data_IF_980854961641
#
_entry.id   IF_980854961641
#
_cell.length_a   1.000
_cell.length_b   1.000
_cell.length_c   1.000
_cell.angle_alpha   90.00
_cell.angle_beta   90.00
_cell.angle_gamma   90.00
#
_symmetry.space_group_name_H-M   'P 1'
#
loop_
_entity.id
_entity.type
_entity.pdbx_description
1 polymer ?
#
# COMPACT_ATOMS: atom_id res chain seq x y z
N UNK A 1 3.17 -36.86 51.46
CA UNK A 1 3.58 -37.28 50.26
C UNK A 1 2.49 -36.57 49.08
N UNK A 2 2.61 -35.70 48.23
CA UNK A 2 1.46 -35.57 47.11
C UNK A 2 1.57 -36.44 46.19
N UNK A 3 1.19 -37.05 45.63
CA UNK A 3 1.36 -37.65 44.20
C UNK A 3 1.01 -36.91 43.13
N UNK A 4 1.61 -36.14 42.19
CA UNK A 4 1.08 -35.03 41.60
C UNK A 4 0.91 -35.98 40.08
N UNK A 5 -0.01 -35.88 39.55
CA UNK A 5 -0.31 -36.45 38.06
C UNK A 5 -0.39 -35.30 37.17
N UNK A 6 0.66 -35.42 36.36
CA UNK A 6 0.93 -34.60 35.35
C UNK A 6 -0.03 -34.86 34.12
N UNK A 7 -0.58 -34.35 33.65
CA UNK A 7 -1.88 -34.56 32.50
C UNK A 7 -0.72 -33.97 31.56
N UNK A 8 -0.45 -34.64 30.57
CA UNK A 8 0.06 -33.91 29.18
C UNK A 8 2.06 -34.03 29.12
N UNK A 9 1.99 -35.37 29.09
CA UNK A 9 3.32 -35.78 28.15
C UNK A 9 2.96 -36.75 26.87
N UNK A 10 2.24 -36.82 26.33
CA UNK A 10 2.01 -37.53 24.88
C UNK A 10 1.80 -36.31 23.53
N UNK A 11 2.52 -36.41 22.83
CA UNK A 11 2.64 -35.97 21.84
C UNK A 11 3.84 -36.50 20.85
N UNK A 12 3.88 -37.93 20.15
CA UNK A 12 4.31 -38.14 19.02
C UNK A 12 4.82 -37.17 17.88
N UNK A 13 5.94 -37.00 17.33
CA UNK A 13 6.54 -36.57 15.99
C UNK A 13 6.60 -35.27 15.95
N UNK A 14 7.02 -33.93 16.76
CA UNK A 14 7.30 -32.66 16.18
C UNK A 14 8.87 -32.48 17.18
N UNK A 15 10.12 -32.51 16.76
CA UNK A 15 11.10 -31.44 17.16
C UNK A 15 10.62 -30.42 17.98
N UNK A 16 10.34 -30.44 19.00
CA UNK A 16 10.08 -29.17 19.80
C UNK A 16 11.91 -29.00 20.63
N UNK A 17 12.17 -27.26 20.87
CA UNK A 17 13.53 -27.18 21.26
C UNK A 17 13.19 -28.43 22.74
N UNK A 18 14.05 -29.21 23.30
CA UNK A 18 13.79 -29.39 24.60
C UNK A 18 14.13 -28.41 25.41
N UNK A 19 12.63 -28.11 25.99
CA UNK A 19 12.83 -28.15 27.39
C UNK A 19 14.29 -28.86 28.37
N UNK A 20 14.90 -28.14 28.78
CA UNK A 20 15.79 -28.77 30.13
C UNK A 20 15.19 -28.67 31.37
N UNK A 21 14.54 -29.92 31.41
CA UNK A 21 13.79 -30.08 32.74
C UNK A 21 14.11 -29.73 34.16
N UNK A 22 15.23 -29.23 34.72
CA UNK A 22 15.97 -29.15 35.72
C UNK A 22 15.64 -28.03 36.38
N UNK A 23 14.61 -28.50 37.58
CA UNK A 23 13.78 -27.42 37.82
C UNK A 23 14.93 -27.03 38.87
N UNK A 24 15.53 -25.96 38.81
CA UNK A 24 16.24 -25.57 39.70
C UNK A 24 15.78 -24.25 40.64
N UNK A 25 15.12 -23.48 40.45
CA UNK A 25 13.87 -22.55 40.94
C UNK A 25 12.42 -22.33 40.71
N UNK A 26 11.73 -21.54 41.17
CA UNK A 26 9.96 -20.88 40.94
C UNK A 26 9.90 -20.55 39.70
N UNK A 27 10.77 -20.37 39.11
CA UNK A 27 10.25 -19.82 37.72
C UNK A 27 10.49 -21.25 36.78
N UNK A 28 11.45 -21.95 36.66
CA UNK A 28 11.85 -22.78 35.92
C UNK A 28 10.17 -24.45 36.45
N UNK A 29 9.83 -24.24 37.64
CA UNK A 29 8.79 -24.81 37.98
C UNK A 29 7.64 -24.16 37.01
N UNK A 30 7.18 -22.36 36.89
CA UNK A 30 6.10 -22.44 36.97
C UNK A 30 6.22 -22.66 34.61
N UNK A 31 7.72 -22.63 34.73
CA UNK A 31 7.10 -22.86 32.91
C UNK A 31 6.94 -24.30 32.28
N UNK A 32 6.94 -25.42 33.89
CA UNK A 32 5.97 -26.31 33.40
C UNK A 32 4.50 -26.59 32.88
N UNK A 33 4.35 -24.95 33.52
CA UNK A 33 2.41 -25.44 33.77
C UNK A 33 2.25 -23.63 32.59
N UNK A 34 3.03 -23.46 31.70
CA UNK A 34 2.53 -22.71 30.69
C UNK A 34 3.07 -22.90 29.20
N UNK A 35 2.50 -22.92 28.26
CA UNK A 35 3.16 -23.21 26.73
C UNK A 35 4.81 -22.64 26.28
N UNK A 36 5.01 -23.47 25.82
CA UNK A 36 6.65 -23.11 25.29
C UNK A 36 7.05 -21.66 24.77
N UNK A 37 5.72 -21.21 23.80
CA UNK A 37 5.51 -19.67 23.27
C UNK A 37 5.98 -18.80 25.10
N UNK A 38 5.03 -19.04 25.88
CA UNK A 38 4.97 -18.48 26.92
C UNK A 38 6.19 -18.45 28.03
N UNK A 39 6.65 -18.98 28.35
CA UNK A 39 7.65 -19.58 29.03
C UNK A 39 9.15 -18.93 28.82
N UNK A 40 9.00 -17.46 28.43
CA UNK A 40 10.26 -16.90 28.01
C UNK A 40 10.50 -16.04 29.29
N UNK A 41 9.97 -15.82 30.34
CA UNK A 41 10.16 -15.03 31.78
C UNK A 41 11.14 -15.90 32.42
N UNK A 42 11.59 -14.74 33.08
CA UNK A 42 12.92 -15.09 34.11
C UNK A 42 12.70 -14.98 34.97
N UNK A 43 11.33 -14.14 35.54
CA UNK A 43 10.72 -13.41 36.72
C UNK A 43 9.57 -13.10 37.00
N UNK A 44 8.87 -13.32 37.93
CA UNK A 44 7.37 -12.31 37.88
C UNK A 44 7.56 -11.52 38.41
N UNK A 45 7.63 -10.50 37.29
CA UNK A 45 7.88 -8.63 37.12
C UNK A 45 6.57 -8.48 35.97
N UNK A 46 7.14 -6.91 35.90
CA UNK A 46 6.22 -6.26 35.16
C UNK A 46 6.42 -7.12 33.65
N UNK A 47 7.72 -7.10 33.55
CA UNK A 47 8.09 -7.98 32.08
C UNK A 47 7.51 -9.19 32.17
N UNK A 48 6.56 -9.89 32.85
CA UNK A 48 6.14 -11.18 32.67
C UNK A 48 4.75 -11.24 31.71
N UNK A 49 4.58 -11.67 30.48
CA UNK A 49 3.10 -12.10 30.00
C UNK A 49 1.98 -12.54 30.68
N UNK A 50 0.95 -11.69 30.81
CA UNK A 50 -0.12 -11.68 31.48
C UNK A 50 -0.55 -12.94 31.17
N UNK A 51 -0.55 -13.22 29.66
CA UNK A 51 -1.12 -14.96 29.50
C UNK A 51 -0.64 -16.04 30.12
N UNK A 52 0.61 -15.58 30.42
CA UNK A 52 1.54 -16.87 31.22
C UNK A 52 1.14 -16.71 33.02
N UNK A 53 0.90 -15.27 33.08
CA UNK A 53 0.40 -15.17 34.32
C UNK A 53 -1.06 -15.90 34.87
N UNK A 54 -1.86 -15.38 33.89
CA UNK A 54 -3.49 -16.12 33.80
C UNK A 54 -3.26 -17.60 33.85
N UNK A 55 -2.58 -18.20 32.64
CA UNK A 55 -2.27 -19.50 32.90
C UNK A 55 -1.22 -20.46 34.06
N UNK A 56 -0.50 -19.60 34.44
CA UNK A 56 -0.64 -20.31 36.17
C UNK A 56 -1.83 -20.00 37.33
N UNK A 57 -2.03 -19.14 37.19
CA UNK A 57 -3.56 -18.78 37.95
C UNK A 57 -4.52 -19.94 37.73
N UNK A 58 -4.22 -20.66 36.31
CA UNK A 58 -5.73 -21.32 35.78
C UNK A 58 -5.02 -22.52 36.11
N UNK A 59 -3.74 -23.35 36.14
CA UNK A 59 -3.52 -24.29 35.97
C UNK A 59 -2.63 -24.97 37.30
N UNK A 60 -2.04 -24.07 38.34
CA UNK A 60 -0.92 -24.40 39.23
C UNK A 60 -1.93 -25.12 40.61
N UNK A 61 -2.00 -26.19 41.13
CA UNK A 61 -2.80 -26.52 41.88
C UNK A 61 -3.12 -25.73 43.69
N UNK A 62 -1.97 -25.15 43.78
CA UNK A 62 -2.17 -23.99 45.01
C UNK A 62 -3.20 -23.16 45.31
N UNK A 63 -3.61 -23.04 43.68
CA UNK A 63 -5.01 -21.20 43.40
C UNK A 63 -6.07 -22.61 43.39
N UNK A 64 -7.32 -21.57 44.16
CA UNK A 64 -8.39 -22.51 44.52
C UNK A 64 -9.28 -22.41 43.03
N UNK A 65 -10.19 -23.49 43.27
CA UNK A 65 -11.04 -23.49 41.85
C UNK A 65 -11.73 -22.25 41.94
N UNK A 66 -11.91 -21.53 42.37
CA UNK A 66 -12.79 -20.26 42.01
C UNK A 66 -11.27 -19.21 41.52
N UNK A 67 -10.25 -18.98 42.10
CA UNK A 67 -8.87 -18.65 41.14
C UNK A 67 -8.97 -19.26 39.80
N UNK A 68 -8.85 -20.75 39.59
CA UNK A 68 -8.70 -21.00 38.52
C UNK A 68 -9.70 -20.85 37.43
N UNK A 69 -11.12 -20.64 37.57
CA UNK A 69 -11.94 -20.62 36.96
C UNK A 69 -12.26 -19.24 36.32
N UNK A 70 -11.95 -17.74 37.26
CA UNK A 70 -11.91 -16.58 37.24
C UNK A 70 -10.52 -16.22 36.23
N UNK A 71 -9.33 -16.92 36.59
CA UNK A 71 -8.18 -16.55 35.55
C UNK A 71 -8.29 -17.29 34.12
N UNK A 72 -9.20 -18.53 34.24
CA UNK A 72 -9.73 -19.13 32.91
C UNK A 72 -10.56 -17.99 31.90
N UNK A 73 -11.82 -17.39 32.44
CA UNK A 73 -12.48 -16.63 32.13
C UNK A 73 -11.57 -15.03 31.17
N UNK A 74 -10.82 -14.45 32.04
CA UNK A 74 -9.90 -13.48 31.84
C UNK A 74 -8.92 -13.98 30.79
N UNK A 75 -8.69 -15.09 30.52
CA UNK A 75 -7.37 -15.33 30.00
C UNK A 75 -8.63 -15.68 28.35
N UNK A 76 -9.78 -16.02 28.40
CA UNK A 76 -10.43 -16.33 27.55
C UNK A 76 -10.76 -14.41 26.80
N UNK A 77 -11.17 -13.47 27.79
CA UNK A 77 -11.31 -12.22 27.35
C UNK A 77 -9.81 -11.84 27.03
N UNK A 78 -9.33 -11.76 27.61
CA UNK A 78 -7.52 -11.18 27.14
C UNK A 78 -7.18 -11.84 25.44
N UNK A 79 -7.57 -13.06 25.23
CA UNK A 79 -7.24 -13.88 23.61
C UNK A 79 -8.41 -12.96 23.00
N UNK A 80 -9.69 -12.30 23.37
CA UNK A 80 -10.57 -12.25 22.16
C UNK A 80 -10.03 -10.89 22.02
N UNK A 81 -9.60 -9.78 23.10
CA UNK A 81 -9.23 -8.86 22.76
C UNK A 81 -7.70 -8.65 22.09
N UNK A 82 -6.65 -9.69 22.25
CA UNK A 82 -6.09 -9.80 21.59
C UNK A 82 -6.00 -10.15 19.83
N UNK A 83 -6.95 -10.46 19.20
CA UNK A 83 -7.64 -10.95 18.54
C UNK A 83 -8.68 -9.90 17.60
N UNK A 84 -8.85 -9.04 18.40
CA UNK A 84 -10.24 -8.10 18.05
C UNK A 84 -10.44 -7.91 17.27
N UNK A 85 -12.23 -8.50 17.17
CA UNK A 85 -13.10 -8.31 16.07
C UNK A 85 -14.08 -7.32 16.90
N UNK A 86 -14.22 -5.92 15.98
CA UNK A 86 -14.70 -4.85 16.71
C UNK A 86 -15.97 -5.03 16.69
N UNK A 87 -16.73 -5.70 16.01
CA UNK A 87 -18.35 -5.85 15.91
C UNK A 87 -18.44 -6.91 16.98
N UNK A 88 -17.79 -7.50 17.49
CA UNK A 88 -18.16 -8.35 18.96
C UNK A 88 -18.64 -8.02 20.25
N UNK A 89 -17.68 -6.48 20.21
CA UNK A 89 -17.80 -5.92 21.38
C UNK A 89 -18.68 -4.75 21.60
N UNK A 90 -19.73 -5.11 21.59
CA UNK A 90 -21.28 -4.11 22.66
C UNK A 90 -20.72 -3.92 23.68
N UNK A 91 -21.46 -2.66 24.30
CA UNK A 91 -21.55 -2.82 25.33
C UNK A 91 -21.58 -3.67 26.81
N UNK A 92 -22.50 -4.24 26.28
CA UNK A 92 -22.59 -5.99 27.15
C UNK A 92 -21.38 -6.72 27.27
N UNK A 93 -21.13 -6.74 26.40
CA UNK A 93 -19.87 -7.53 25.90
C UNK A 93 -18.13 -6.94 26.73
N UNK A 94 -18.41 -5.82 26.66
CA UNK A 94 -17.30 -5.09 27.01
C UNK A 94 -17.61 -5.03 28.19
N UNK A 95 -18.48 -4.45 29.18
CA UNK A 95 -18.47 -4.09 30.64
C UNK A 95 -18.55 -5.68 31.40
N UNK A 96 -19.07 -7.01 30.45
CA UNK A 96 -18.88 -8.35 30.88
C UNK A 96 -17.38 -9.27 31.41
N UNK A 97 -16.70 -8.16 30.47
CA UNK A 97 -15.16 -8.87 30.59
C UNK A 97 -14.36 -7.53 31.77
N UNK A 98 -14.62 -6.72 32.39
CA UNK A 98 -14.75 -6.03 33.62
C UNK A 98 -15.19 -7.07 34.86
N UNK A 99 -16.20 -7.16 34.93
CA UNK A 99 -17.39 -8.16 35.92
C UNK A 99 -15.80 -9.52 36.09
N UNK A 100 -15.42 -10.32 35.33
CA UNK A 100 -14.86 -11.34 34.98
C UNK A 100 -13.17 -10.54 35.93
N UNK A 101 -12.53 -9.56 35.36
CA UNK A 101 -11.42 -9.27 36.03
C UNK A 101 -11.67 -8.98 37.67
N UNK A 102 -12.86 -7.97 37.83
CA UNK A 102 -13.12 -7.96 39.34
C UNK A 102 -13.34 -8.97 40.31
N UNK A 103 -13.78 -10.49 39.28
CA UNK A 103 -14.08 -11.68 39.98
C UNK A 103 -12.77 -12.39 40.21
N UNK A 104 -11.67 -11.71 39.42
CA UNK A 104 -10.55 -12.69 39.63
C UNK A 104 -9.96 -11.76 40.60
N UNK A 105 -9.97 -10.49 40.77
CA UNK A 105 -9.27 -9.99 41.95
C UNK A 105 -9.84 -9.84 43.11
N UNK A 106 -11.17 -9.95 43.18
CA UNK A 106 -11.90 -10.65 44.86
C UNK A 106 -11.47 -12.16 45.20
N UNK A 107 -11.19 -13.29 44.35
CA UNK A 107 -10.86 -14.31 44.25
C UNK A 107 -9.29 -14.51 44.97
N UNK A 108 -8.23 -13.67 44.61
CA UNK A 108 -6.99 -13.76 44.97
C UNK A 108 -7.09 -13.51 46.59
N UNK A 109 -7.98 -13.71 47.27
CA UNK A 109 -7.54 -12.98 48.71
C UNK A 109 -6.56 -11.91 49.03
N UNK A 110 -6.81 -10.83 47.82
CA UNK A 110 -5.93 -9.57 48.58
C UNK A 110 -5.99 -9.14 49.54
N UNK A 111 -5.12 -7.71 50.58
CA UNK A 111 -5.34 -7.28 51.23
C UNK A 111 -6.79 -6.47 51.30
N UNK A 112 -7.36 -5.71 52.46
CA UNK A 112 -8.81 -5.17 51.77
C UNK A 112 -7.92 -3.87 51.30
N UNK A 113 -7.10 -3.47 51.40
CA UNK A 113 -6.00 -1.78 50.78
C UNK A 113 -5.29 -2.31 49.47
N UNK A 114 -5.35 -3.46 48.76
CA UNK A 114 -4.75 -3.85 47.66
C UNK A 114 -5.62 -3.91 46.72
N UNK A 115 -6.62 -4.76 47.35
CA UNK A 115 -8.19 -5.10 46.50
C UNK A 115 -8.71 -3.77 46.25
N UNK A 116 -9.01 -2.90 47.19
CA UNK A 116 -9.61 -1.64 46.53
C UNK A 116 -9.28 -1.05 46.26
N UNK A 117 -7.82 -0.95 46.53
CA UNK A 117 -6.78 0.12 45.01
C UNK A 117 -7.20 -0.48 43.46
N UNK A 118 -6.99 -1.25 43.29
CA UNK A 118 -6.85 -2.41 42.41
C UNK A 118 -8.36 -2.17 41.33
N UNK A 119 -9.30 -2.72 42.80
CA UNK A 119 -11.11 -2.60 41.73
C UNK A 119 -10.76 -1.14 41.65
N UNK A 120 -10.65 -0.10 42.40
CA UNK A 120 -10.52 1.52 41.49
C UNK A 120 -10.21 1.90 40.46
N UNK A 121 -8.58 1.18 40.19
CA UNK A 121 -8.10 1.11 38.84
C UNK A 121 -8.92 0.83 37.91
N UNK A 122 -9.52 -0.25 38.03
CA UNK A 122 -10.07 -1.52 37.33
C UNK A 122 -11.52 -0.53 36.76
N UNK A 123 -12.07 0.02 38.01
CA UNK A 123 -13.12 0.78 37.09
C UNK A 123 -13.27 2.40 37.14
N UNK A 124 -11.85 2.27 36.57
CA UNK A 124 -11.48 3.79 36.22
C UNK A 124 -11.26 3.55 34.78
N UNK A 125 -10.56 2.78 34.48
CA UNK A 125 -10.12 2.15 33.03
C UNK A 125 -11.56 1.72 32.36
N UNK A 126 -12.51 1.25 33.07
CA UNK A 126 -14.12 1.08 32.74
C UNK A 126 -14.28 1.86 32.17
N UNK A 127 -14.35 2.76 33.19
CA UNK A 127 -15.30 4.49 32.59
C UNK A 127 -14.78 5.25 31.62
N UNK A 128 -13.29 5.21 31.61
CA UNK A 128 -12.44 5.70 30.37
C UNK A 128 -12.68 4.74 29.37
N UNK A 129 -12.39 3.91 29.54
CA UNK A 129 -12.69 2.70 27.80
C UNK A 129 -13.83 2.64 27.64
N UNK A 130 -14.98 2.85 28.17
CA UNK A 130 -16.44 3.21 27.76
C UNK A 130 -16.81 4.22 26.96
N UNK A 131 -16.23 5.72 27.36
CA UNK A 131 -15.70 6.70 26.93
C UNK A 131 -15.31 6.81 25.66
N UNK A 132 -14.15 6.34 25.25
CA UNK A 132 -13.51 6.20 24.33
C UNK A 132 -14.05 5.23 23.52
N UNK A 133 -14.42 3.69 23.42
CA UNK A 133 -14.62 3.03 22.39
C UNK A 133 -16.24 2.81 22.52
N UNK A 134 -17.27 2.94 23.44
CA UNK A 134 -18.24 2.36 23.26
C UNK A 134 -19.28 3.59 23.24
N UNK A 135 -19.13 4.97 23.51
CA UNK A 135 -19.80 6.38 23.55
C UNK A 135 -19.81 7.06 21.94
N UNK A 136 -21.35 6.32 21.31
CA UNK A 136 -21.22 7.00 19.94
C UNK A 136 -21.07 8.66 20.03
N UNK A 137 -21.09 9.31 21.46
CA UNK A 137 -21.04 10.91 20.91
C UNK A 137 -19.86 11.32 20.78
N UNK A 138 -19.68 11.01 19.06
CA UNK A 138 -18.26 12.13 18.16
C UNK A 138 -18.91 13.01 18.84
N UNK A 139 -18.18 14.08 18.93
CA UNK A 139 -18.41 15.34 19.13
C UNK A 139 -19.40 16.13 17.87
N UNK A 140 -20.56 16.34 18.01
CA UNK A 140 -21.09 17.14 16.67
C UNK A 140 -20.92 18.38 16.18
N UNK A 141 -19.83 19.19 17.20
CA UNK A 141 -18.97 20.30 16.32
C UNK A 141 -18.01 19.59 15.63
N UNK A 142 -16.93 18.65 16.03
CA UNK A 142 -15.92 17.82 15.10
C UNK A 142 -16.40 16.96 14.34
N UNK A 143 -17.84 16.22 14.19
CA UNK A 143 -18.51 16.02 13.45
C UNK A 143 -18.81 16.63 12.30
N UNK A 144 -19.64 18.02 12.53
CA UNK A 144 -19.83 18.75 11.63
C UNK A 144 -18.79 19.87 11.06
N UNK A 145 -17.83 19.74 11.72
CA UNK A 145 -16.54 20.13 10.88
C UNK A 145 -15.61 19.43 9.92
N UNK A 146 -15.65 17.50 10.46
CA UNK A 146 -15.09 17.06 9.58
C UNK A 146 -16.18 16.74 8.06
N UNK A 147 -17.69 16.92 8.68
CA UNK A 147 -18.49 16.87 7.40
C UNK A 147 -18.08 18.11 6.54
N UNK A 148 -17.86 19.23 7.17
CA UNK A 148 -17.76 20.44 5.98
C UNK A 148 -16.47 19.98 5.08
N UNK A 149 -15.40 19.97 5.99
CA UNK A 149 -14.33 19.71 5.30
C UNK A 149 -14.88 18.43 4.12
N UNK A 150 -14.97 17.70 4.06
CA UNK A 150 -15.24 16.65 3.18
C UNK A 150 -16.72 17.10 2.09
N UNK A 151 -16.97 18.17 2.23
CA UNK A 151 -18.35 18.57 1.34
C UNK A 151 -17.58 19.75 0.44
N UNK A 152 -16.46 20.55 1.26
CA UNK A 152 -15.55 21.29 0.73
C UNK A 152 -14.78 20.87 -0.67
N UNK A 153 -14.06 19.61 -0.08
CA UNK A 153 -12.90 18.62 -0.47
C UNK A 153 -13.38 18.30 -1.80
N UNK A 154 -14.85 17.35 -1.47
CA UNK A 154 -15.50 17.21 -2.57
C UNK A 154 -16.27 18.41 -3.66
N UNK A 155 -16.31 19.49 -3.43
CA UNK A 155 -16.67 20.62 -4.54
C UNK A 155 -15.28 20.80 -5.14
N UNK A 156 -14.14 20.60 -4.50
CA UNK A 156 -12.77 21.08 -5.17
C UNK A 156 -12.18 19.95 -5.97
N UNK A 157 -12.60 18.55 -5.54
CA UNK A 157 -12.56 17.30 -6.73
C UNK A 157 -13.52 17.52 -8.17
N UNK A 158 -14.59 17.43 -7.69
CA UNK A 158 -15.50 18.38 -8.20
C UNK A 158 -15.44 19.35 -10.15
N UNK A 159 -14.47 20.52 -9.05
CA UNK A 159 -14.27 21.48 -10.10
C UNK A 159 -13.00 20.85 -11.11
N UNK A 160 -12.08 20.62 -9.97
CA UNK A 160 -10.77 20.34 -10.84
C UNK A 160 -11.37 19.29 -11.98
N UNK A 161 -11.86 18.29 -11.78
CA UNK A 161 -12.47 17.27 -12.77
C UNK A 161 -13.15 17.83 -13.72
N UNK A 162 -14.04 19.34 -14.06
CA UNK A 162 -14.53 20.14 -14.56
C UNK A 162 -13.38 20.50 -15.88
N UNK A 163 -12.33 21.10 -15.01
CA UNK A 163 -10.95 21.96 -15.23
C UNK A 163 -10.42 20.78 -16.39
N UNK A 164 -9.69 19.83 -15.62
CA UNK A 164 -9.13 18.96 -16.39
C UNK A 164 -10.06 18.41 -17.89
N UNK A 165 -11.19 18.64 -17.74
CA UNK A 165 -12.13 18.19 -18.89
C UNK A 165 -12.13 19.40 -20.12
N UNK A 166 -11.93 20.27 -19.82
CA UNK A 166 -11.97 21.71 -20.36
C UNK A 166 -10.96 21.43 -21.47
N UNK A 167 -9.68 21.83 -20.60
CA UNK A 167 -8.12 21.68 -20.81
C UNK A 167 -7.94 20.58 -21.66
N UNK A 168 -8.36 19.32 -21.52
CA UNK A 168 -8.60 18.25 -22.68
C UNK A 168 -8.88 18.58 -23.79
N UNK A 169 -10.08 19.16 -24.35
CA UNK A 169 -10.66 19.70 -24.58
C UNK A 169 -10.05 20.90 -25.72
N UNK A 170 -9.33 21.76 -25.02
CA UNK A 170 -9.19 22.87 -25.74
C UNK A 170 -7.50 22.01 -26.38
N UNK A 171 -6.68 21.33 -25.87
CA UNK A 171 -5.39 20.47 -26.80
C UNK A 171 -5.86 19.87 -27.71
N UNK A 172 -6.58 19.17 -27.29
CA UNK A 172 -7.34 18.26 -29.01
C UNK A 172 -7.49 19.35 -29.73
N UNK A 173 -9.22 20.25 -29.45
CA UNK A 173 -8.83 21.32 -30.87
C UNK A 173 -7.39 22.19 -31.23
N UNK A 174 -6.31 21.94 -30.59
CA UNK A 174 -5.87 22.50 -31.14
C UNK A 174 -4.58 21.56 -31.77
N UNK A 175 -4.71 20.46 -31.83
CA UNK A 175 -4.21 19.27 -31.93
C UNK A 175 -4.48 19.20 -33.38
N UNK A 176 -5.85 18.74 -33.57
CA UNK A 176 -6.85 18.84 -34.70
C UNK A 176 -6.58 20.01 -35.77
N UNK A 177 -6.16 21.51 -35.22
CA UNK A 177 -5.82 22.28 -36.33
C UNK A 177 -4.69 22.38 -36.51
N UNK A 178 -3.63 22.07 -35.80
CA UNK A 178 -2.15 21.55 -36.22
C UNK A 178 -2.35 20.47 -37.28
N UNK A 179 -2.64 19.12 -37.10
CA UNK A 179 -2.54 17.98 -37.85
C UNK A 179 -3.24 18.58 -39.14
N UNK A 180 -4.58 19.09 -39.53
CA UNK A 180 -4.96 19.69 -40.93
C UNK A 180 -3.91 21.12 -41.16
N UNK A 181 -3.05 21.70 -40.93
CA UNK A 181 -2.35 22.65 -41.22
C UNK A 181 -1.04 22.21 -41.82
N UNK A 182 -0.55 21.03 -40.97
CA UNK A 182 0.47 19.53 -41.87
C UNK A 182 0.14 19.03 -43.00
N UNK A 183 -1.28 18.74 -43.03
CA UNK A 183 -1.99 17.63 -44.25
C UNK A 183 -2.04 19.23 -45.26
N UNK A 184 -1.68 20.63 -45.14
CA UNK A 184 -2.22 21.64 -46.42
C UNK A 184 -1.01 21.55 -46.84
N UNK A 185 0.37 21.75 -45.49
CA UNK A 185 1.80 22.18 -45.84
C UNK A 185 2.07 20.71 -46.93
N UNK A 186 2.06 19.92 -46.22
CA UNK A 186 2.09 18.82 -47.45
C UNK A 186 1.61 18.62 -49.16
N UNK A 187 0.63 18.80 -48.84
CA UNK A 187 -0.11 19.12 -50.24
C UNK A 187 0.60 20.40 -51.15
N UNK A 188 1.00 21.16 -50.44
CA UNK A 188 1.74 21.98 -51.34
C UNK A 188 2.96 22.00 -51.54
N UNK A 189 3.91 21.40 -50.51
CA UNK A 189 4.93 20.64 -50.60
C UNK A 189 5.08 19.71 -52.05
N UNK A 190 4.15 18.58 -52.43
CA UNK A 190 3.64 18.02 -53.58
C UNK A 190 3.42 18.49 -54.23
N UNK A 191 2.55 19.52 -54.32
CA UNK A 191 2.20 20.78 -55.32
C UNK A 191 3.99 20.69 -56.10
N UNK A 192 5.01 21.51 -55.02
CA UNK A 192 6.11 22.41 -55.34
C UNK A 192 7.06 21.39 -56.21
N UNK A 193 6.89 19.66 -55.68
CA UNK A 193 7.74 19.24 -56.16
C UNK A 193 7.71 18.89 -57.29
N UNK A 194 6.18 18.51 -57.65
CA UNK A 194 6.07 17.50 -59.19
C UNK A 194 6.49 19.32 -60.29
N UNK A 195 5.74 21.10 -59.35
CA UNK A 195 6.39 21.71 -60.61
C UNK A 195 8.15 21.64 -60.75
N UNK A 196 9.05 21.32 -59.98
CA UNK A 196 9.94 21.04 -59.82
C UNK A 196 10.85 20.29 -60.93
N UNK A 197 9.89 18.91 -60.79
CA UNK A 197 10.46 17.60 -61.92
C UNK A 197 9.86 18.39 -63.00
N UNK A 198 8.88 18.95 -63.44
CA UNK A 198 8.33 18.99 -64.47
C UNK A 198 9.40 20.09 -65.35
N UNK A 199 9.99 20.95 -64.66
CA UNK A 199 10.98 21.69 -65.03
C UNK A 199 12.21 21.62 -65.03
N UNK A 200 12.93 20.63 -64.24
CA UNK A 200 13.90 19.93 -64.35
C UNK A 200 13.87 19.15 -65.73
N UNK A 201 12.51 18.45 -66.22
CA UNK A 201 12.50 17.86 -67.59
C UNK A 201 12.42 18.43 -68.53
N UNK A 202 11.97 19.78 -68.53
CA UNK A 202 12.15 20.47 -69.81
C UNK A 202 13.39 20.81 -69.24
N UNK A 203 14.21 21.63 -68.74
CA UNK A 203 15.23 22.27 -69.36
C UNK A 203 16.18 21.14 -69.59
N UNK A 204 15.83 19.79 -69.11
CA UNK A 204 17.25 18.63 -69.93
C UNK A 204 17.21 18.46 -71.04
N UNK A 205 15.64 18.18 -71.69
CA UNK A 205 15.40 18.65 -72.88
C UNK A 205 15.41 19.02 -73.86
N UNK A 206 15.56 21.12 -73.64
CA UNK A 206 16.07 22.43 -73.99
C UNK A 206 17.63 21.86 -74.04
N UNK A 207 18.52 21.33 -72.80
CA UNK A 207 19.94 20.99 -73.12
C UNK A 207 20.35 19.94 -74.12
N UNK A 208 19.56 18.99 -74.06
CA UNK A 208 19.91 18.10 -75.31
C UNK A 208 19.90 18.73 -76.90
N UNK A 209 18.28 19.30 -76.97
CA UNK A 209 18.27 20.17 -78.26
C UNK A 209 19.46 20.95 -78.74
N UNK A 210 20.04 21.91 -77.93
CA UNK A 210 21.10 22.46 -78.05
C UNK A 210 22.18 21.75 -77.85
N UNK A 211 22.68 20.87 -77.54
CA UNK A 211 23.63 19.63 -77.80
C UNK A 211 23.53 19.41 -79.29
N UNK A 212 22.71 19.00 -79.87
CA UNK A 212 22.32 18.51 -80.58
C UNK A 212 22.84 19.53 -82.29
N UNK A 213 22.39 20.68 -82.24
CA UNK A 213 22.36 22.11 -82.51
C UNK A 213 23.93 22.40 -82.54
N UNK A 214 24.85 22.34 -81.41
CA UNK A 214 26.27 22.38 -81.19
C UNK A 214 26.59 21.13 -82.09
N UNK A 215 26.81 20.13 -81.94
CA UNK A 215 27.16 19.09 -83.07
C UNK A 215 27.36 19.48 -84.38
N UNK A 216 25.77 19.79 -84.89
CA UNK A 216 25.49 20.26 -86.39
C UNK A 216 26.29 21.96 -86.78
N UNK A 217 26.28 22.72 -85.88
CA UNK A 217 27.04 23.68 -86.38
C UNK A 217 28.86 23.26 -86.06
N UNK A 218 29.18 22.64 -85.07
CA UNK A 218 30.65 22.14 -85.31
C UNK A 218 31.33 21.61 -86.53
N UNK A 219 29.96 20.29 -87.12
CA UNK A 219 30.43 19.80 -88.30
C UNK A 219 30.38 20.12 -89.34
N UNK A 220 29.83 21.62 -89.71
CA UNK A 220 29.18 22.49 -90.61
C UNK A 220 30.58 23.78 -90.96
N UNK A 221 30.88 23.70 -89.28
CA UNK A 221 32.28 24.72 -89.31
C UNK A 221 33.52 23.81 -89.91
N UNK A 222 33.80 22.68 -89.14
CA UNK A 222 34.85 21.93 -89.64
C UNK A 222 34.41 22.28 -91.28
N UNK A 223 33.55 21.77 -91.67
CA UNK A 223 33.29 21.34 -93.46
C UNK A 223 33.91 23.07 -93.96
N UNK A 224 33.72 23.99 -93.46
CA UNK A 224 33.55 25.18 -94.08
C UNK A 224 35.47 25.85 -93.96
N UNK A 225 35.59 25.24 -92.69
CA UNK A 225 37.17 25.45 -92.99
C UNK A 225 37.96 24.85 -93.64
N UNK A 226 37.51 23.16 -94.17
CA UNK A 226 38.14 22.45 -94.94
C UNK A 226 38.10 23.24 -96.07
N UNK A 227 37.25 23.89 -96.47
CA UNK A 227 36.65 24.20 -97.96
C UNK A 227 37.49 25.87 -97.90
N UNK A 228 37.69 26.31 -96.87
CA UNK A 228 38.57 27.73 -97.34
C UNK A 228 39.82 27.01 -97.44
N UNK A 229 40.52 26.32 -96.30
CA UNK A 229 41.64 25.40 -96.71
C UNK A 229 42.31 25.28 -98.06
N UNK A 230 41.50 24.75 -98.81
CA UNK A 230 41.35 23.85 -100.23
C UNK A 230 41.54 25.18 -101.04
N UNK A 231 40.37 26.27 -100.81
CA UNK A 231 40.09 27.77 -102.28
C UNK A 231 41.71 28.56 -102.02
N UNK A 232 42.54 28.44 -100.26
CA UNK A 232 43.13 29.22 -100.07
C UNK A 232 44.73 28.62 -100.89
N UNK A 233 44.86 27.23 -100.92
CA UNK A 233 46.28 26.48 -101.46
C UNK A 233 45.44 26.69 -102.90
N UNK A 234 44.64 26.94 -103.79
CA UNK A 234 44.51 27.14 -105.38
C UNK A 234 44.72 28.72 -105.65
N UNK A 235 45.06 29.52 -104.66
CA UNK A 235 45.72 30.86 -105.46
C UNK A 235 47.23 31.05 -105.30
#
# INVERSE_FOLDING_TARGET
MVTMHFPGCQVEGAITPSLDCRVTSHVDFAKLYVENHMAKFNAFDEHCDASAMLALLGKVPVFSPAVQCAAGDVRQARNAWAHCVFSDWDPVNYQQRFVEMEKLAKALGLTPAVERDLLGELKDWETKGTILCMNPTVDPDLLKLVQQHVNTLRTDVDQLTFEVQEDRERVSRALNDISTSLDELDARISSVQCELEARMANVQCEQEVIKQEQSSLSNKVDALQTDVENSTRRC
#
